data_IF_856354420226
#
_entry.id   IF_856354420226
#
_cell.length_a   1.000
_cell.length_b   1.000
_cell.length_c   1.000
_cell.angle_alpha   90.00
_cell.angle_beta   90.00
_cell.angle_gamma   90.00
#
_symmetry.space_group_name_H-M   'P 1'
#
loop_
_entity.id
_entity.type
_entity.pdbx_description
1 polymer ?
#
# COMPACT_ATOMS: atom_id res chain seq x y z
N UNK A 1 -7.13 7.07 19.30
CA UNK A 1 -7.75 6.74 17.85
C UNK A 1 -7.07 5.95 17.14
N UNK A 2 -7.54 5.12 16.50
CA UNK A 2 -7.31 3.90 15.60
C UNK A 2 -7.46 4.77 14.11
N UNK A 3 -5.79 4.66 13.74
CA UNK A 3 -5.87 5.42 12.18
C UNK A 3 -6.49 4.18 11.11
N UNK A 4 -7.81 5.24 10.56
CA UNK A 4 -8.21 4.23 9.63
C UNK A 4 -7.23 3.29 9.11
N UNK A 5 -7.40 2.12 8.94
CA UNK A 5 -6.80 1.37 7.97
C UNK A 5 -7.00 1.68 6.49
N UNK A 6 -6.79 3.12 5.89
CA UNK A 6 -6.75 3.36 4.28
C UNK A 6 -5.85 4.27 3.75
N UNK A 7 -6.30 3.75 2.66
CA UNK A 7 -5.15 4.56 1.34
C UNK A 7 -5.59 5.27 0.70
N UNK A 8 -5.08 6.39 0.17
CA UNK A 8 -6.17 6.85 -1.16
C UNK A 8 -5.79 6.14 -2.18
N UNK A 9 -7.00 6.45 -3.38
CA UNK A 9 -6.13 5.75 -4.57
C UNK A 9 -5.38 7.00 -5.37
N UNK A 10 -5.02 7.73 -5.34
CA UNK A 10 -4.06 8.56 -5.37
C UNK A 10 -2.48 8.35 -5.32
N UNK A 11 -2.43 7.75 -3.55
CA UNK A 11 -1.19 7.25 -3.53
C UNK A 11 -0.98 5.71 -4.39
N UNK A 12 -1.65 4.80 -4.53
CA UNK A 12 -1.44 3.82 -5.41
C UNK A 12 -1.38 3.96 -6.72
N UNK A 13 -2.15 5.44 -7.72
CA UNK A 13 -1.23 5.71 -8.66
C UNK A 13 -0.09 6.23 -8.94
N UNK A 14 0.30 6.95 -7.61
CA UNK A 14 1.85 7.22 -7.75
C UNK A 14 2.61 5.85 -7.53
N UNK A 15 2.50 5.26 -6.87
CA UNK A 15 3.44 3.69 -6.39
C UNK A 15 3.53 3.00 -7.13
N UNK A 16 2.83 2.99 -7.46
CA UNK A 16 2.10 1.86 -8.75
C UNK A 16 2.25 2.47 -10.01
N UNK A 17 2.83 3.72 -10.33
CA UNK A 17 3.13 4.32 -11.62
C UNK A 17 1.86 4.54 -12.75
N UNK A 18 0.04 4.39 -12.35
CA UNK A 18 -0.56 4.41 -13.20
C UNK A 18 -1.17 5.31 -13.86
N UNK A 19 -1.92 5.06 -15.17
CA UNK A 19 -2.46 6.29 -15.85
C UNK A 19 -3.89 6.54 -15.15
N UNK A 20 -3.67 7.44 -14.90
CA UNK A 20 -5.49 7.86 -14.72
C UNK A 20 -6.40 8.11 -16.45
N UNK A 21 -7.55 7.59 -16.23
CA UNK A 21 -8.50 7.68 -17.48
C UNK A 21 -9.26 8.95 -16.96
N UNK A 22 -9.57 8.81 -15.78
CA UNK A 22 -10.71 10.10 -15.36
C UNK A 22 -10.32 10.97 -14.28
N UNK A 23 -9.44 12.04 -14.65
CA UNK A 23 -8.32 12.74 -13.74
C UNK A 23 -9.32 13.60 -13.41
N UNK A 24 -10.56 14.17 -13.80
CA UNK A 24 -11.19 15.08 -13.18
C UNK A 24 -12.25 14.47 -11.94
N UNK A 25 -12.22 13.15 -11.39
CA UNK A 25 -12.17 12.61 -10.37
C UNK A 25 -10.83 12.72 -9.60
N UNK A 26 -11.38 13.06 -8.11
CA UNK A 26 -10.40 13.70 -6.86
C UNK A 26 -10.15 12.48 -6.74
N UNK A 27 -9.03 11.13 -6.53
CA UNK A 27 -8.46 10.33 -6.00
C UNK A 27 -8.13 10.54 -4.98
N UNK A 28 -7.59 11.59 -4.85
CA UNK A 28 -7.35 12.08 -2.80
C UNK A 28 -8.53 11.51 -2.26
N UNK A 29 -9.49 11.89 -2.56
CA UNK A 29 -11.13 11.26 -2.12
C UNK A 29 -11.77 10.39 -1.87
N UNK A 30 -10.97 9.19 -2.84
CA UNK A 30 -11.66 8.25 -2.81
C UNK A 30 -10.00 6.76 -1.83
N UNK A 31 -11.04 6.02 -1.32
CA UNK A 31 -9.79 5.62 -0.21
C UNK A 31 -10.84 3.38 -0.68
N UNK A 32 -9.08 3.47 -0.25
CA UNK A 32 -8.91 1.12 -0.31
C UNK A 32 -8.49 0.85 0.83
N UNK A 33 -10.07 0.31 1.21
CA UNK A 33 -9.42 -0.44 2.62
C UNK A 33 -8.99 -1.69 2.63
N UNK A 34 -9.21 -2.45 1.38
CA UNK A 34 -9.45 -4.08 1.53
C UNK A 34 -8.01 -4.10 1.13
N UNK A 35 -7.19 -4.79 0.95
CA UNK A 35 -5.84 -5.51 0.94
C UNK A 35 -6.11 -6.67 -0.53
N UNK A 36 -7.34 -6.85 -0.48
CA UNK A 36 -7.39 -7.64 -1.52
C UNK A 36 -8.15 -7.35 -2.83
N UNK A 37 -7.86 -8.30 -3.66
CA UNK A 37 -8.73 -7.67 -4.87
C UNK A 37 -9.66 -8.22 -6.06
N UNK A 38 -10.35 -7.75 -7.07
CA UNK A 38 -11.52 -8.40 -7.52
C UNK A 38 -11.27 -8.40 -8.36
N UNK A 39 -11.23 -9.72 -9.76
CA UNK A 39 -11.50 -9.75 -10.98
C UNK A 39 -12.80 -10.17 -11.75
N UNK A 40 -14.50 -8.78 -12.18
CA UNK A 40 -15.15 -9.04 -12.04
C UNK A 40 -16.32 -9.52 -13.29
N UNK A 41 -15.44 -10.37 -13.64
CA UNK A 41 -15.69 -11.48 -14.61
C UNK A 41 -17.48 -11.70 -14.36
N UNK A 42 -17.41 -12.26 -13.46
CA UNK A 42 -19.22 -12.47 -13.50
C UNK A 42 -19.81 -11.32 -12.88
N UNK A 43 -19.64 -10.08 -12.83
CA UNK A 43 -20.68 -8.95 -12.68
C UNK A 43 -20.51 -8.16 -13.74
N UNK A 44 -19.75 -8.55 -14.85
CA UNK A 44 -19.88 -8.33 -16.22
C UNK A 44 -20.82 -9.14 -16.83
N UNK A 45 -21.03 -10.37 -16.46
CA UNK A 45 -22.13 -11.33 -17.15
C UNK A 45 -23.28 -10.84 -16.42
N UNK A 46 -23.45 -9.78 -15.47
CA UNK A 46 -24.55 -9.87 -15.18
C UNK A 46 -25.16 -10.39 -13.32
N UNK A 47 -24.05 -11.74 -12.78
CA UNK A 47 -24.15 -11.88 -11.80
C UNK A 47 -23.92 -11.36 -10.37
N UNK A 48 -24.35 -10.77 -9.32
CA UNK A 48 -23.53 -9.72 -8.42
C UNK A 48 -23.74 -10.40 -6.89
N UNK A 49 -24.76 -11.68 -6.82
CA UNK A 49 -24.10 -12.07 -5.81
C UNK A 49 -22.86 -12.84 -5.14
N UNK A 50 -22.48 -11.70 -3.96
CA UNK A 50 -21.00 -11.98 -2.98
C UNK A 50 -20.71 -11.11 -3.54
N UNK A 51 -21.16 -10.29 -4.45
CA UNK A 51 -20.01 -9.82 -5.05
C UNK A 51 -18.91 -8.27 -3.73
N UNK A 52 -17.48 -8.97 -3.98
CA UNK A 52 -16.64 -8.28 -3.46
C UNK A 52 -16.61 -6.48 -3.97
N UNK A 53 -17.56 -5.81 -3.49
CA UNK A 53 -17.28 -4.06 -4.03
C UNK A 53 -16.26 -3.51 -3.78
N UNK A 54 -15.99 -3.42 -2.25
CA UNK A 54 -15.00 -2.87 -1.57
C UNK A 54 -13.02 -3.59 -1.60
N UNK A 55 -13.57 -4.11 -3.30
CA UNK A 55 -12.07 -4.22 -3.51
C UNK A 55 -11.83 -3.58 -5.11
N UNK A 56 -10.31 -3.58 -4.96
CA UNK A 56 -9.78 -3.17 -6.68
C UNK A 56 -10.43 -4.01 -7.27
N UNK A 57 -10.86 -3.52 -8.29
CA UNK A 57 -11.50 -4.37 -9.65
C UNK A 57 -10.70 -4.21 -10.74
N UNK A 58 -9.98 -5.48 -10.95
CA UNK A 58 -8.90 -5.33 -11.89
C UNK A 58 -9.98 -5.94 -13.05
N UNK A 59 -9.05 -5.35 -14.26
CA UNK A 59 -9.98 -6.16 -15.91
C UNK A 59 -8.81 -6.26 -16.88
N UNK A 60 -8.61 -7.26 -16.85
CA UNK A 60 -7.45 -8.25 -17.81
C UNK A 60 -8.15 -8.72 -19.28
N UNK A 61 -7.21 -8.83 -19.97
CA UNK A 61 -7.31 -9.16 -21.37
C UNK A 61 -9.14 -9.98 -21.55
N UNK A 62 -9.12 -11.24 -20.47
CA UNK A 62 -10.31 -12.21 -20.64
C UNK A 62 -11.48 -11.04 -20.48
N UNK A 63 -11.52 -10.35 -19.25
CA UNK A 63 -12.75 -8.96 -18.93
C UNK A 63 -12.60 -8.24 -20.16
N UNK A 64 -11.44 -7.95 -20.30
CA UNK A 64 -11.71 -6.90 -22.07
C UNK A 64 -12.73 -7.20 -22.93
N UNK A 65 -12.05 -8.75 -23.53
CA UNK A 65 -12.95 -9.09 -24.80
C UNK A 65 -14.68 -9.55 -24.69
N UNK A 66 -14.47 -10.03 -23.16
CA UNK A 66 -15.77 -10.31 -22.63
C UNK A 66 -16.47 -8.59 -22.68
N UNK A 67 -15.88 -7.68 -22.07
CA UNK A 67 -16.79 -6.16 -22.26
C UNK A 67 -16.70 -6.12 -23.30
N UNK A 68 -16.23 -6.08 -24.65
CA UNK A 68 -16.82 -5.89 -26.13
C UNK A 68 -18.36 -6.91 -26.84
N UNK A 69 -17.79 -8.10 -26.27
CA UNK A 69 -19.20 -9.01 -26.19
C UNK A 69 -20.79 -8.44 -25.53
N UNK A 70 -20.14 -8.09 -24.57
CA UNK A 70 -21.31 -7.58 -23.97
C UNK A 70 -21.98 -5.86 -24.64
N UNK A 71 -20.75 -5.71 -24.78
CA UNK A 71 -21.19 -4.07 -25.28
C UNK A 71 -22.37 -3.90 -27.05
N UNK A 72 -22.08 -4.94 -26.99
CA UNK A 72 -23.03 -5.38 -28.48
C UNK A 72 -24.75 -5.08 -28.24
N UNK A 73 -24.89 -4.99 -27.02
CA UNK A 73 -26.53 -5.12 -26.61
C UNK A 73 -26.12 -3.70 -25.49
N UNK A 74 -26.04 -2.27 -25.98
CA UNK A 74 -25.76 -1.14 -25.31
C UNK A 74 -26.45 -1.11 -24.21
N UNK A 75 -28.02 -1.27 -24.44
CA UNK A 75 -28.85 -0.91 -23.28
C UNK A 75 -28.27 -2.15 -21.76
N UNK A 76 -28.43 -3.19 -22.31
CA UNK A 76 -28.37 -4.19 -21.31
C UNK A 76 -26.45 -4.23 -20.98
N UNK A 77 -25.40 -3.46 -21.77
CA UNK A 77 -23.99 -3.21 -21.41
C UNK A 77 -23.88 -2.14 -19.96
N UNK A 78 -25.23 -0.85 -20.72
CA UNK A 78 -25.48 0.04 -19.10
C UNK A 78 -26.10 -0.20 -18.23
N UNK A 79 -27.00 -0.61 -18.02
CA UNK A 79 -27.45 -1.44 -17.20
C UNK A 79 -26.66 -2.34 -16.31
N UNK A 80 -25.58 -3.11 -16.52
CA UNK A 80 -24.13 -3.99 -16.00
C UNK A 80 -23.92 -2.80 -15.28
N UNK A 81 -23.11 -1.89 -16.25
CA UNK A 81 -22.10 -1.15 -15.84
C UNK A 81 -22.35 -0.15 -14.44
N UNK A 82 -24.04 0.33 -14.44
CA UNK A 82 -24.81 1.14 -13.40
C UNK A 82 -24.66 0.40 -12.28
N UNK A 83 -24.82 -0.87 -12.09
CA UNK A 83 -25.36 -2.38 -11.16
C UNK A 83 -23.79 -2.39 -10.67
N UNK A 84 -22.31 -2.55 -11.26
CA UNK A 84 -20.92 -2.81 -11.39
C UNK A 84 -20.42 -1.60 -9.93
N UNK A 85 -20.26 -0.58 -11.03
CA UNK A 85 -19.75 0.76 -10.95
C UNK A 85 -20.41 1.65 -9.81
N UNK A 86 -21.56 1.46 -9.96
CA UNK A 86 -22.67 2.03 -8.68
C UNK A 86 -22.82 1.25 -7.22
N UNK A 87 -22.62 -0.03 -7.46
CA UNK A 87 -22.16 -1.19 -5.96
C UNK A 87 -21.12 0.45 -5.12
N UNK A 88 -20.71 0.79 -5.18
CA UNK A 88 -19.51 1.62 -4.44
C UNK A 88 -18.24 1.31 -4.40
N UNK A 89 -18.05 0.59 -5.66
CA UNK A 89 -16.40 -0.09 -6.14
C UNK A 89 -15.52 1.22 -5.88
N UNK A 90 -14.13 0.94 -5.24
CA UNK A 90 -13.06 2.11 -4.97
C UNK A 90 -12.53 2.67 -6.23
N UNK A 91 -12.22 1.90 -7.18
CA UNK A 91 -11.13 1.68 -8.21
C UNK A 91 -11.66 0.65 -9.06
N UNK A 92 -11.25 1.12 -10.77
CA UNK A 92 -11.13 0.10 -11.58
C UNK A 92 -10.03 0.37 -12.14
N UNK A 93 -8.92 -0.85 -12.67
CA UNK A 93 -7.56 -1.16 -13.34
C UNK A 93 -8.03 -1.60 -14.32
N UNK A 94 -7.64 -1.25 -15.76
CA UNK A 94 -7.11 -2.11 -16.72
C UNK A 94 -5.39 -2.42 -16.89
N UNK A 95 -5.41 -3.19 -16.52
CA UNK A 95 -3.94 -3.76 -17.25
C UNK A 95 -3.57 -4.21 -18.29
N UNK A 96 -2.52 -4.36 -18.84
CA UNK A 96 -1.52 -4.17 -20.50
C UNK A 96 -2.04 -3.10 -21.13
N UNK A 97 -2.17 -2.02 -20.75
CA UNK A 97 -2.71 -0.66 -21.20
C UNK A 97 -3.70 -1.12 -22.25
N UNK A 98 -4.72 -1.65 -21.70
CA UNK A 98 -6.02 -1.76 -22.48
C UNK A 98 -7.08 -0.23 -21.92
N UNK A 99 -7.84 -0.40 -22.98
CA UNK A 99 -8.07 1.12 -22.56
C UNK A 99 -10.05 0.21 -22.48
N UNK A 100 -10.59 1.79 -21.30
CA UNK A 100 -12.03 1.06 -21.37
C UNK A 100 -12.74 1.92 -22.32
N UNK A 101 -13.63 1.40 -22.53
CA UNK A 101 -15.34 1.96 -23.39
C UNK A 101 -15.08 3.52 -23.06
N UNK A 102 -16.07 4.59 -23.70
CA UNK A 102 -16.34 5.63 -23.88
C UNK A 102 -17.79 5.81 -22.73
N UNK A 103 -18.29 4.32 -23.24
CA UNK A 103 -19.86 3.55 -21.74
C UNK A 103 -19.67 3.68 -20.87
N UNK A 104 -17.85 2.72 -20.44
CA UNK A 104 -17.50 2.55 -19.36
C UNK A 104 -17.09 3.95 -18.52
N UNK A 105 -16.18 4.37 -19.20
CA UNK A 105 -15.55 5.62 -18.71
C UNK A 105 -17.15 6.87 -18.48
N UNK A 106 -17.79 7.13 -19.05
CA UNK A 106 -19.27 8.00 -18.83
C UNK A 106 -19.83 7.45 -17.46
N UNK A 107 -19.89 6.01 -17.63
CA UNK A 107 -20.66 5.72 -16.16
C UNK A 107 -19.37 5.76 -14.96
N UNK A 108 -18.39 5.74 -14.70
CA UNK A 108 -17.74 5.62 -13.90
C UNK A 108 -17.43 7.07 -13.37
N UNK A 109 -17.82 8.05 -14.55
CA UNK A 109 -17.34 9.81 -13.74
C UNK A 109 -18.90 9.97 -13.35
N UNK A 110 -20.18 9.13 -13.66
CA UNK A 110 -21.20 9.43 -13.11
C UNK A 110 -21.46 8.78 -11.56
N UNK A 111 -20.32 8.12 -11.27
CA UNK A 111 -20.94 7.26 -9.44
C UNK A 111 -19.47 7.64 -9.32
N UNK A 112 -18.58 8.62 -9.54
CA UNK A 112 -17.30 9.18 -9.20
C UNK A 112 -16.42 8.08 -8.84
N UNK A 113 -15.91 6.69 -10.23
CA UNK A 113 -15.10 6.08 -9.32
C UNK A 113 -13.98 6.23 -10.46
N UNK A 114 -12.81 6.13 -10.00
CA UNK A 114 -11.73 6.54 -11.03
C UNK A 114 -11.29 5.03 -11.37
N UNK A 115 -10.64 5.13 -12.59
CA UNK A 115 -10.23 4.63 -13.64
C UNK A 115 -9.21 4.75 -14.16
N UNK A 116 -8.04 3.76 -14.06
CA UNK A 116 -6.63 3.64 -13.96
C UNK A 116 -6.16 2.21 -15.26
N UNK A 117 -5.12 2.89 -15.71
CA UNK A 117 -4.45 1.50 -16.90
C UNK A 117 -3.01 1.86 -15.94
N UNK A 118 -3.11 -0.24 -16.00
CA UNK A 118 -1.52 -0.48 -15.75
C UNK A 118 -0.85 -0.53 -17.12
N UNK A 119 0.24 -0.54 -17.49
CA UNK A 119 1.28 -1.49 -18.56
C UNK A 119 1.43 -2.78 -18.27
N UNK A 120 1.63 -3.25 -17.07
CA UNK A 120 2.10 -4.85 -16.54
C UNK A 120 0.83 -5.96 -17.17
N UNK A 121 1.67 -6.92 -16.98
CA UNK A 121 0.75 -8.03 -17.43
C UNK A 121 -0.17 -8.60 -15.61
N UNK A 122 -1.79 -8.40 -16.10
CA UNK A 122 -2.50 -8.65 -15.50
C UNK A 122 -1.92 -9.18 -13.93
N UNK A 123 -1.18 -10.49 -14.00
CA UNK A 123 -0.83 -11.50 -13.22
C UNK A 123 0.65 -11.09 -11.71
N UNK A 124 1.36 -9.76 -13.03
CA UNK A 124 2.46 -9.20 -12.55
C UNK A 124 1.72 -8.06 -11.41
N UNK A 125 0.87 -7.37 -11.82
CA UNK A 125 0.03 -6.22 -11.44
C UNK A 125 -0.77 -6.34 -10.83
N UNK A 126 -1.67 -7.65 -10.02
CA UNK A 126 -1.72 -8.37 -9.27
C UNK A 126 -1.16 -8.61 -7.92
N UNK A 127 -0.42 -9.13 -8.52
CA UNK A 127 1.11 -9.26 -7.67
C UNK A 127 1.53 -8.55 -6.46
N UNK A 128 1.66 -7.33 -7.27
CA UNK A 128 2.82 -6.00 -7.26
C UNK A 128 1.37 -5.01 -6.08
N UNK A 129 -0.30 -5.08 -6.49
CA UNK A 129 -1.03 -4.40 -5.79
C UNK A 129 -1.48 -5.06 -4.15
N UNK A 130 -1.54 -6.07 -4.43
CA UNK A 130 -1.71 -7.20 -3.35
C UNK A 130 -0.83 -7.10 -2.27
N UNK A 131 0.69 -6.80 -2.70
CA UNK A 131 1.97 -7.10 -1.85
C UNK A 131 1.76 -6.05 -1.46
N UNK A 132 1.59 -4.38 -2.14
CA UNK A 132 1.77 -2.70 -1.69
C UNK A 132 0.25 -2.83 -0.71
N UNK A 133 -1.03 -3.31 -1.20
CA UNK A 133 -2.02 -3.04 -0.14
C UNK A 133 -1.59 -3.42 1.04
N UNK A 134 -1.34 -4.99 1.25
CA UNK A 134 -0.51 -5.72 1.93
C UNK A 134 -0.04 -5.00 3.30
N UNK A 135 0.76 -4.26 2.57
CA UNK A 135 1.84 -3.48 3.38
C UNK A 135 1.37 -2.55 3.82
N UNK A 136 0.86 -1.00 2.88
CA UNK A 136 0.23 0.61 3.74
C UNK A 136 -0.96 -0.44 4.59
N UNK A 137 -1.96 -1.16 4.26
CA UNK A 137 -3.45 -1.25 5.25
C UNK A 137 -3.25 -2.21 6.37
N UNK A 138 -1.87 -2.61 6.32
CA UNK A 138 -1.01 -3.70 7.46
C UNK A 138 -1.48 -3.18 8.97
N UNK A 139 -1.70 -4.00 10.20
CA UNK A 139 -2.07 -3.54 11.29
C UNK A 139 -0.69 -2.91 11.88
N UNK A 140 -0.86 -1.48 12.79
CA UNK A 140 0.44 -1.19 12.75
C UNK A 140 0.14 -0.58 14.27
N UNK A 141 1.25 -1.04 15.30
CA UNK A 141 1.47 -0.72 16.58
C UNK A 141 2.83 0.46 16.97
N UNK A 142 2.65 1.08 17.35
CA UNK A 142 3.85 2.12 17.58
C UNK A 142 4.20 1.40 19.01
N UNK A 143 5.41 1.42 19.12
CA UNK A 143 6.52 1.16 20.54
C UNK A 143 7.23 2.14 20.85
N UNK A 144 7.58 2.66 21.83
CA UNK A 144 8.55 3.33 22.40
C UNK A 144 9.65 2.56 22.93
N UNK A 145 10.51 2.19 22.51
CA UNK A 145 11.58 1.39 22.12
C UNK A 145 12.66 1.49 21.34
N UNK A 146 14.27 1.20 21.20
CA UNK A 146 14.82 0.80 20.51
C UNK A 146 14.80 -0.22 19.80
N UNK A 147 15.16 -0.04 18.77
CA UNK A 147 15.20 -0.83 17.18
C UNK A 147 16.61 -0.69 16.97
N UNK A 148 17.15 -2.21 16.42
CA UNK A 148 18.61 -1.96 15.69
C UNK A 148 18.66 -3.15 14.36
N UNK A 149 19.36 -2.76 13.47
CA UNK A 149 18.99 -3.83 12.04
C UNK A 149 20.63 -4.95 12.46
N UNK A 150 20.41 -6.21 12.71
CA UNK A 150 21.75 -6.46 12.99
C UNK A 150 21.88 -7.93 11.78
N UNK A 151 22.56 -7.75 10.80
CA UNK A 151 22.78 -9.00 10.10
C UNK A 151 20.98 -8.74 8.80
N UNK A 152 21.08 -7.93 8.71
CA UNK A 152 19.99 -7.47 7.77
C UNK A 152 18.54 -8.42 8.72
N UNK A 153 18.32 -8.36 9.83
CA UNK A 153 17.29 -8.86 10.71
C UNK A 153 16.95 -7.62 11.12
N UNK A 154 15.86 -7.15 11.90
CA UNK A 154 15.23 -6.14 12.13
C UNK A 154 15.48 -7.23 14.35
N UNK A 155 16.17 -6.65 15.14
CA UNK A 155 15.87 -6.49 16.47
C UNK A 155 15.66 -5.26 17.31
N UNK A 156 14.52 -5.86 17.97
CA UNK A 156 13.58 -5.11 19.23
C UNK A 156 14.61 -4.96 20.63
N UNK A 157 15.07 -4.00 20.71
CA UNK A 157 15.56 -3.86 22.24
C UNK A 157 14.84 -3.89 23.12
N UNK A 158 14.10 -4.58 24.16
CA UNK A 158 13.32 -4.28 25.23
C UNK A 158 13.77 -4.13 26.42
N UNK A 159 13.36 -2.95 27.36
CA UNK A 159 13.54 -3.21 28.64
C UNK A 159 13.30 -1.96 29.52
N UNK A 160 13.63 -1.85 30.84
CA UNK A 160 13.21 -0.60 31.57
C UNK A 160 13.87 0.51 31.18
N UNK A 161 13.49 1.80 31.66
CA UNK A 161 14.61 3.00 31.68
C UNK A 161 15.60 2.62 32.26
N UNK A 162 16.81 3.17 31.12
CA UNK A 162 17.95 2.97 32.33
C UNK A 162 19.06 1.60 32.25
N UNK A 163 18.26 0.66 31.71
CA UNK A 163 19.12 -0.46 31.81
C UNK A 163 19.98 -0.47 31.28
N UNK A 164 20.57 0.67 30.05
CA UNK A 164 21.29 0.48 29.20
C UNK A 164 20.94 0.06 27.68
N UNK A 165 19.97 0.08 27.13
CA UNK A 165 19.51 0.52 25.77
C UNK A 165 19.96 0.76 24.84
N UNK A 166 19.85 2.32 24.81
CA UNK A 166 21.06 3.02 24.08
C UNK A 166 22.45 2.73 23.74
N UNK A 167 23.02 2.66 24.87
CA UNK A 167 24.48 2.23 25.55
C UNK A 167 24.32 0.82 24.40
N UNK A 168 23.73 0.18 24.37
CA UNK A 168 23.50 -1.16 23.81
C UNK A 168 23.33 -1.26 21.99
N UNK A 169 22.64 -0.36 21.75
CA UNK A 169 22.32 -0.28 20.85
C UNK A 169 23.13 0.87 19.90
N UNK A 170 24.50 1.89 20.70
CA UNK A 170 25.33 1.83 20.26
C UNK A 170 26.74 1.59 19.72
N UNK A 171 26.82 0.07 20.96
CA UNK A 171 27.73 -0.77 20.75
C UNK A 171 27.39 -1.38 19.30
N UNK A 172 26.22 -2.06 19.15
CA UNK A 172 25.98 -2.73 17.71
C UNK A 172 26.23 -1.73 16.64
N UNK A 173 25.95 -0.50 16.58
CA UNK A 173 26.64 0.60 15.64
C UNK A 173 27.85 0.11 15.11
N UNK A 174 28.88 0.65 16.60
CA UNK A 174 30.32 0.76 16.38
C UNK A 174 30.81 -0.82 16.06
N UNK A 175 29.66 -2.14 15.89
CA UNK A 175 30.17 -2.96 15.64
C UNK A 175 29.90 -3.01 14.32
N UNK A 176 29.45 -1.72 13.16
CA UNK A 176 28.90 -2.36 11.80
C UNK A 176 27.71 -2.57 11.78
N UNK A 177 27.20 -2.59 12.88
CA UNK A 177 25.21 -3.28 12.48
C UNK A 177 24.94 -1.87 12.37
N UNK A 178 23.37 -1.61 11.77
CA UNK A 178 22.47 0.06 11.46
C UNK A 178 21.47 -0.04 12.46
N UNK A 179 20.96 1.28 12.90
CA UNK A 179 20.15 1.95 14.03
C UNK A 179 18.92 2.32 12.89
N UNK A 180 17.92 1.32 13.51
CA UNK A 180 16.61 2.08 12.70
C UNK A 180 15.99 2.65 13.74
N UNK A 181 15.39 2.87 14.99
CA UNK A 181 15.40 4.03 16.00
C UNK A 181 16.14 3.52 17.07
N UNK A 182 16.12 4.71 18.29
CA UNK A 182 16.01 4.64 19.54
C UNK A 182 14.97 4.62 20.05
N UNK A 183 14.02 5.44 19.76
CA UNK A 183 12.41 5.82 20.77
C UNK A 183 11.49 5.42 20.10
N UNK A 184 11.13 5.46 19.27
CA UNK A 184 9.94 5.26 18.51
C UNK A 184 9.78 4.38 17.48
N UNK A 185 8.87 2.62 17.61
CA UNK A 185 8.99 2.52 16.19
C UNK A 185 7.85 2.10 15.98
N UNK A 186 7.50 2.45 14.72
CA UNK A 186 6.24 1.60 13.98
C UNK A 186 6.32 0.08 13.73
N UNK A 187 5.51 -0.82 13.94
CA UNK A 187 6.14 -2.43 13.82
C UNK A 187 4.17 -2.74 12.83
N UNK A 188 4.45 -2.93 11.47
CA UNK A 188 3.77 -3.10 10.35
C UNK A 188 3.53 -4.81 10.60
N UNK A 189 2.20 -5.77 10.53
CA UNK A 189 2.12 -6.96 10.59
C UNK A 189 2.41 -7.42 8.68
N UNK A 190 3.16 -7.15 7.85
CA UNK A 190 3.09 -7.31 6.81
C UNK A 190 2.14 -8.70 6.20
N UNK A 191 2.38 -9.92 7.14
CA UNK A 191 2.04 -11.21 7.13
C UNK A 191 1.95 -12.15 8.16
N UNK A 192 1.70 -13.30 8.36
CA UNK A 192 1.57 -14.14 9.05
C UNK A 192 3.35 -14.24 9.78
N UNK A 193 4.42 -14.08 9.36
CA UNK A 193 5.24 -14.39 9.65
C UNK A 193 6.65 -14.05 9.45
N UNK A 194 6.05 -12.41 9.44
CA UNK A 194 6.57 -11.08 8.88
C UNK A 194 6.02 -9.86 9.49
N UNK A 195 7.03 -9.10 10.45
CA UNK A 195 7.04 -8.05 11.11
C UNK A 195 7.77 -6.62 10.05
N UNK A 196 7.37 -5.56 10.01
CA UNK A 196 8.14 -4.68 9.43
C UNK A 196 8.36 -3.38 10.18
N UNK A 197 9.32 -3.01 10.96
CA UNK A 197 9.56 -2.10 12.15
C UNK A 197 10.03 -0.87 10.98
N UNK A 198 9.41 0.12 11.66
CA UNK A 198 10.22 1.87 10.92
C UNK A 198 10.07 2.72 11.67
N UNK A 199 10.77 3.65 11.60
CA UNK A 199 11.10 5.02 12.40
C UNK A 199 10.49 6.23 11.89
N UNK A 200 9.69 6.64 12.45
CA UNK A 200 9.54 8.13 11.88
C UNK A 200 10.50 9.09 11.52
N UNK A 201 10.64 9.96 10.45
CA UNK A 201 11.35 10.65 9.66
C UNK A 201 12.06 11.69 10.77
N UNK A 202 11.52 12.17 11.40
CA UNK A 202 11.67 12.86 12.62
C UNK A 202 13.01 12.53 14.14
N UNK A 203 12.66 10.84 14.04
CA UNK A 203 13.10 10.67 15.16
C UNK A 203 14.43 9.65 14.61
N UNK A 204 14.84 9.25 13.12
CA UNK A 204 15.30 7.94 12.80
C UNK A 204 17.18 8.50 12.73
N UNK A 205 17.92 9.23 13.50
CA UNK A 205 19.03 9.46 13.36
C UNK A 205 19.32 9.55 14.88
N UNK A 206 18.72 9.54 15.51
CA UNK A 206 19.38 9.75 16.96
C UNK A 206 18.78 9.05 17.88
N UNK A 207 20.18 9.48 18.87
CA UNK A 207 19.95 8.57 20.19
C UNK A 207 20.03 9.81 20.98
N UNK A 208 19.18 9.31 22.31
CA UNK A 208 19.10 9.87 23.45
C UNK A 208 20.12 9.18 24.59
N UNK A 209 21.35 9.96 24.75
CA UNK A 209 22.49 8.87 26.08
C UNK A 209 22.06 9.67 27.31
N UNK A 210 21.93 9.18 28.42
CA UNK A 210 21.79 9.90 29.23
C UNK A 210 23.02 10.35 29.93
N UNK A 211 22.88 11.53 30.64
CA UNK A 211 24.27 12.30 31.13
C UNK A 211 25.12 13.15 29.62
N UNK A 212 24.76 13.22 28.60
CA UNK A 212 25.41 13.28 27.58
C UNK A 212 24.33 14.10 26.55
N UNK A 213 23.43 13.58 26.30
CA UNK A 213 22.01 14.18 26.01
C UNK A 213 21.86 13.62 24.50
N UNK A 214 21.06 14.21 23.33
CA UNK A 214 21.00 13.60 21.93
C UNK A 214 21.88 13.67 20.86
N UNK A 215 22.43 12.32 20.51
CA UNK A 215 23.71 12.13 19.57
C UNK A 215 23.15 12.03 18.00
N UNK A 216 23.66 12.98 16.88
CA UNK A 216 23.49 12.61 15.59
C UNK A 216 24.16 11.19 15.61
N UNK A 217 23.73 10.32 15.29
CA UNK A 217 24.18 9.19 14.78
C UNK A 217 24.53 9.42 12.87
N UNK A 218 24.09 9.56 12.92
CA UNK A 218 24.44 9.82 11.16
C UNK A 218 25.61 10.79 10.74
N UNK A 219 25.89 11.76 12.20
CA UNK A 219 27.19 12.53 11.60
C UNK A 219 28.37 12.02 12.32
N UNK A 220 28.07 11.10 13.25
CA UNK A 220 29.15 10.06 14.27
C UNK A 220 29.33 9.21 13.26
N UNK A 221 28.59 8.29 12.78
CA UNK A 221 29.71 6.81 12.37
C UNK A 221 28.66 7.05 10.73
N UNK A 222 28.37 8.05 9.34
CA UNK A 222 28.34 8.06 8.38
C UNK A 222 26.91 7.26 7.84
N UNK A 223 27.32 6.49 6.60
CA UNK A 223 26.44 5.97 6.12
C UNK A 223 26.22 4.75 6.59
N UNK A 224 26.64 3.85 8.09
CA UNK A 224 26.11 2.79 8.21
C UNK A 224 24.29 2.98 8.99
N UNK A 225 23.81 3.76 8.24
CA UNK A 225 22.44 4.17 8.87
C UNK A 225 21.61 3.70 7.08
N UNK A 226 20.64 3.18 7.96
CA UNK A 226 19.71 2.11 6.48
C UNK A 226 18.86 3.55 6.14
N UNK A 227 18.94 3.76 5.19
CA UNK A 227 17.86 4.13 4.10
C UNK A 227 16.91 3.11 3.72
N UNK A 228 15.76 3.01 4.10
CA UNK A 228 14.78 2.10 3.71
C UNK A 228 15.12 0.83 2.98
N UNK A 229 14.65 -0.56 3.23
CA UNK A 229 15.20 -1.74 2.47
C UNK A 229 13.88 -1.30 1.18
N UNK A 230 15.01 -1.60 -0.27
CA UNK A 230 14.02 -1.98 -0.90
C UNK A 230 13.78 -3.28 -0.96
N UNK A 231 12.85 -3.66 -0.96
CA UNK A 231 12.02 -5.07 -0.93
C UNK A 231 12.75 -5.80 -1.94
N UNK A 232 13.32 -6.89 -1.57
CA UNK A 232 13.87 -7.81 -2.37
C UNK A 232 12.50 -8.78 -2.41
#
# INVERSE_FOLDING_TARGET
MDKEHRVSVYDMVKELNLKEVTPEINSKEVYIEQAEINRPALQLAGFFENFAQNRVQIIGKAEHLFIEEVEKDVENAKNIYKRFIGAGIPVIVFCRNLHPSEMMIKVAKEYGVPVLISQDATSEFMAEVIRWLGTVLAPSITIQRGNSDVFGEGILITGESGIGKSEAALELIRRGHRLVSDDVVEIKRVSKKSLIGTSPEVTRFFIELRGIGIIDVKNLYGCLLYTSPSPR
#
